data_IF_882267806328
#
_entry.id   IF_882267806328
#
_cell.length_a   1.000
_cell.length_b   1.000
_cell.length_c   1.000
_cell.angle_alpha   90.00
_cell.angle_beta   90.00
_cell.angle_gamma   90.00
#
_symmetry.space_group_name_H-M   'P 1'
#
loop_
_entity.id
_entity.type
_entity.pdbx_description
1 polymer ?
#
# COMPACT_ATOMS: atom_id res chain seq x y z
N UNK A 1 25.80 -11.34 37.93
CA UNK A 1 27.02 -11.24 37.07
C UNK A 1 27.08 -10.35 36.99
N UNK A 2 28.17 -9.69 36.84
CA UNK A 2 28.83 -8.16 37.10
C UNK A 2 29.43 -8.14 36.01
N UNK A 3 28.16 -7.38 35.38
CA UNK A 3 28.49 -6.55 34.06
C UNK A 3 30.01 -5.54 34.44
N UNK A 4 31.06 -5.24 33.97
CA UNK A 4 32.10 -4.61 34.78
C UNK A 4 31.73 -3.40 33.80
N UNK A 5 31.51 -2.60 35.11
CA UNK A 5 31.78 -1.06 34.65
C UNK A 5 32.74 -0.90 34.01
N UNK A 6 32.93 -0.31 32.52
CA UNK A 6 33.73 0.10 32.12
C UNK A 6 34.38 1.61 32.78
N UNK A 7 36.00 1.59 32.62
CA UNK A 7 36.53 3.03 33.20
C UNK A 7 36.32 4.69 32.08
N UNK A 8 36.61 5.31 32.65
CA UNK A 8 36.13 6.64 32.03
C UNK A 8 37.39 6.34 31.09
N UNK A 9 38.97 5.85 31.52
CA UNK A 9 40.15 5.94 30.72
C UNK A 9 39.84 4.63 29.84
N UNK A 10 39.44 3.79 30.24
CA UNK A 10 39.01 2.39 28.64
C UNK A 10 38.07 3.11 27.70
N UNK A 11 37.46 3.59 28.13
CA UNK A 11 35.74 4.35 27.39
C UNK A 11 37.08 5.18 26.37
N UNK A 12 37.89 6.64 27.08
CA UNK A 12 38.54 7.68 26.19
C UNK A 12 39.25 6.36 25.17
N UNK A 13 40.50 5.52 25.81
CA UNK A 13 40.93 4.69 24.93
C UNK A 13 40.55 3.90 23.70
N UNK A 14 39.33 3.71 23.96
CA UNK A 14 38.36 2.96 22.72
C UNK A 14 37.98 4.10 21.82
N UNK A 15 37.59 5.49 21.97
CA UNK A 15 37.39 6.30 21.24
C UNK A 15 38.11 6.89 20.39
N UNK A 16 39.85 7.06 21.10
CA UNK A 16 40.72 7.46 20.11
C UNK A 16 41.34 6.66 19.12
N UNK A 17 41.54 4.97 19.48
CA UNK A 17 41.48 3.58 18.49
C UNK A 17 40.28 4.00 17.43
N UNK A 18 38.69 4.45 17.77
CA UNK A 18 38.13 3.95 16.69
C UNK A 18 37.93 5.43 16.06
N UNK A 19 38.76 6.74 16.49
CA UNK A 19 38.53 7.82 15.54
C UNK A 19 38.80 8.15 14.34
N UNK A 20 39.67 7.37 14.14
CA UNK A 20 40.35 7.60 12.91
C UNK A 20 38.68 6.97 11.55
N UNK A 21 38.34 5.97 12.05
CA UNK A 21 37.42 5.37 11.19
C UNK A 21 36.04 5.68 11.47
N UNK A 22 35.67 6.69 12.38
CA UNK A 22 34.65 7.28 12.92
C UNK A 22 34.41 8.39 12.03
N UNK A 23 36.04 9.16 11.70
CA UNK A 23 35.64 10.27 10.69
C UNK A 23 35.45 9.39 9.25
N UNK A 24 36.00 8.25 9.20
CA UNK A 24 35.91 8.25 7.43
C UNK A 24 34.36 7.56 7.41
N UNK A 25 33.72 7.40 8.06
CA UNK A 25 32.30 6.72 8.23
C UNK A 25 31.12 8.15 7.95
N UNK A 26 31.84 9.29 8.66
CA UNK A 26 30.98 10.10 9.03
C UNK A 26 31.26 10.68 7.54
N UNK A 27 32.55 10.88 6.81
CA UNK A 27 32.62 11.78 5.65
C UNK A 27 32.21 11.13 4.48
N UNK A 28 32.04 9.11 4.82
CA UNK A 28 31.44 8.40 3.52
C UNK A 28 29.84 8.70 3.14
N UNK A 29 28.91 8.93 4.79
CA UNK A 29 27.82 9.02 4.96
C UNK A 29 27.53 10.94 4.40
N UNK A 30 28.43 11.22 4.74
CA UNK A 30 28.10 12.92 4.16
C UNK A 30 27.82 13.13 2.50
N UNK A 31 29.24 12.07 2.12
CA UNK A 31 28.88 12.31 0.46
C UNK A 31 27.90 11.61 -0.23
N UNK A 32 27.36 10.52 0.70
CA UNK A 32 26.48 9.95 0.17
C UNK A 32 24.79 10.36 0.46
N UNK A 33 24.86 11.14 1.34
CA UNK A 33 23.44 11.51 1.91
C UNK A 33 21.87 11.94 0.89
N UNK A 34 22.72 12.36 -0.44
CA UNK A 34 21.65 12.18 -0.95
C UNK A 34 20.87 10.71 -1.95
N UNK A 35 21.53 10.29 -1.86
CA UNK A 35 21.45 8.99 -2.55
C UNK A 35 19.84 8.52 -2.27
N UNK A 36 19.92 8.10 -1.43
CA UNK A 36 18.18 7.24 -0.20
C UNK A 36 16.86 8.08 -0.83
N UNK A 37 16.85 9.20 -0.50
CA UNK A 37 15.78 10.04 -1.02
C UNK A 37 15.57 10.00 -2.91
N UNK A 38 16.83 10.46 -3.46
CA UNK A 38 16.93 10.23 -5.07
C UNK A 38 16.66 9.23 -5.57
N UNK A 39 16.98 8.20 -4.89
CA UNK A 39 16.83 6.56 -5.34
C UNK A 39 15.11 6.39 -5.17
N UNK A 40 14.56 6.83 -4.16
CA UNK A 40 13.48 6.91 -3.98
C UNK A 40 12.32 7.50 -4.89
N UNK A 41 12.65 8.75 -5.14
CA UNK A 41 12.16 9.67 -6.33
C UNK A 41 12.38 9.12 -7.59
N UNK A 42 13.16 8.34 -8.05
CA UNK A 42 13.63 7.50 -9.19
C UNK A 42 12.81 6.24 -9.44
N UNK A 43 13.08 5.91 -8.41
CA UNK A 43 11.84 4.53 -8.25
C UNK A 43 10.52 5.04 -8.90
N UNK A 44 9.75 6.19 -8.17
CA UNK A 44 8.84 6.60 -8.66
C UNK A 44 8.51 7.15 -10.09
N UNK A 45 9.50 7.99 -10.95
CA UNK A 45 9.80 7.97 -11.31
C UNK A 45 9.14 6.79 -12.75
N UNK A 46 10.09 5.70 -12.30
CA UNK A 46 10.13 4.41 -12.94
C UNK A 46 8.54 3.68 -13.04
N UNK A 47 8.15 3.77 -12.31
CA UNK A 47 6.55 3.13 -11.88
C UNK A 47 5.76 3.99 -12.36
N UNK A 48 5.69 5.05 -12.74
CA UNK A 48 4.79 6.18 -13.48
C UNK A 48 4.97 6.08 -15.05
N UNK A 49 6.56 6.03 -15.25
CA UNK A 49 6.43 5.63 -16.68
C UNK A 49 6.12 3.86 -17.54
N UNK A 50 5.96 3.36 -16.45
CA UNK A 50 5.60 1.76 -16.84
C UNK A 50 4.23 2.05 -16.77
N UNK A 51 3.98 2.83 -16.07
CA UNK A 51 2.43 2.79 -15.79
C UNK A 51 1.44 3.59 -17.27
N UNK A 52 2.33 4.74 -17.48
CA UNK A 52 1.77 5.79 -18.68
C UNK A 52 2.58 4.82 -20.21
N UNK A 53 3.22 3.69 -19.81
CA UNK A 53 3.70 2.72 -21.18
C UNK A 53 2.58 1.96 -21.56
N UNK A 54 2.41 1.13 -20.02
CA UNK A 54 1.47 -0.11 -20.40
C UNK A 54 -0.08 0.86 -20.80
N UNK A 55 -0.56 1.77 -20.15
CA UNK A 55 -1.54 2.71 -20.62
C UNK A 55 -1.68 2.70 -22.80
N UNK A 56 -0.23 3.71 -23.06
CA UNK A 56 -0.10 3.52 -24.24
C UNK A 56 0.29 2.33 -25.02
N UNK A 57 0.88 0.75 -24.72
CA UNK A 57 0.45 0.15 -25.23
C UNK A 57 -0.74 -0.41 -25.56
N UNK A 58 -1.54 -0.49 -24.50
CA UNK A 58 -2.74 -0.47 -24.62
C UNK A 58 -3.70 -0.11 -25.96
N UNK A 59 -3.20 1.53 -26.19
CA UNK A 59 -3.95 2.41 -26.92
C UNK A 59 -3.51 2.14 -28.08
N UNK A 60 -2.34 1.67 -28.48
CA UNK A 60 -1.62 1.20 -29.47
C UNK A 60 -2.50 0.72 -30.10
N UNK A 61 -2.28 -0.91 -29.08
CA UNK A 61 -3.28 -2.27 -29.59
C UNK A 61 -4.67 -1.81 -30.12
N UNK A 62 -5.41 -1.15 -29.46
CA UNK A 62 -7.03 -0.65 -30.04
C UNK A 62 -6.94 0.06 -31.20
N UNK A 63 -6.16 1.69 -31.71
CA UNK A 63 -5.92 1.94 -32.83
C UNK A 63 -5.41 1.17 -33.87
N UNK A 64 -4.56 -0.07 -33.81
CA UNK A 64 -3.96 -1.41 -34.59
C UNK A 64 -5.03 -1.91 -34.86
N UNK A 65 -6.11 -2.27 -34.27
CA UNK A 65 -6.89 -3.08 -34.66
C UNK A 65 -7.85 -2.47 -35.21
N UNK A 66 -8.43 -0.95 -35.16
CA UNK A 66 -9.52 0.12 -35.49
C UNK A 66 -8.89 0.28 -36.82
N UNK A 67 -7.45 0.59 -37.31
CA UNK A 67 -6.48 0.98 -38.75
C UNK A 67 -7.08 -0.42 -39.17
N UNK A 68 -6.63 -1.51 -38.59
CA UNK A 68 -7.03 -2.61 -40.00
C UNK A 68 -8.59 -2.57 -40.09
N UNK A 69 -9.67 -2.24 -39.32
CA UNK A 69 -10.77 -2.77 -39.66
C UNK A 69 -11.37 -1.57 -40.78
N UNK A 70 -10.70 -0.20 -40.76
CA UNK A 70 -11.05 0.89 -41.79
C UNK A 70 -10.16 0.56 -42.75
N UNK A 71 -8.92 0.14 -42.80
CA UNK A 71 -8.36 -0.15 -44.00
C UNK A 71 -9.18 -1.53 -44.87
N UNK A 72 -9.84 -2.07 -44.09
CA UNK A 72 -10.72 -3.62 -44.64
C UNK A 72 -11.79 -3.05 -45.24
N UNK A 73 -12.88 -1.64 -44.60
CA UNK A 73 -13.72 -1.59 -45.15
C UNK A 73 -13.56 -0.45 -46.44
N UNK A 74 -12.28 0.56 -46.00
CA UNK A 74 -12.27 1.12 -47.09
C UNK A 74 -11.62 0.13 -48.97
N UNK A 75 -10.90 -0.91 -48.52
CA UNK A 75 -10.23 -2.06 -49.35
C UNK A 75 -12.18 -2.42 -49.83
N UNK A 76 -12.38 -2.94 -49.06
CA UNK A 76 -13.31 -3.51 -49.79
C UNK A 76 -14.84 -2.54 -50.39
N UNK A 77 -14.77 -1.58 -49.92
CA UNK A 77 -15.61 -0.17 -50.57
C UNK A 77 -14.87 -0.27 -52.11
N UNK A 78 -14.05 0.00 -52.07
CA UNK A 78 -12.87 0.55 -53.61
C UNK A 78 -13.68 -0.67 -54.33
N UNK A 79 -13.13 -2.29 -54.06
CA UNK A 79 -13.39 -3.26 -54.71
C UNK A 79 -14.31 -3.77 -55.23
N UNK A 80 -15.58 -3.25 -54.27
CA UNK A 80 -16.77 -4.11 -54.71
C UNK A 80 -17.21 -2.84 -55.35
N UNK A 81 -16.75 -1.58 -55.57
CA UNK A 81 -17.86 -0.57 -56.22
C UNK A 81 -16.88 -0.57 -57.32
N UNK A 82 -15.67 -0.86 -57.63
CA UNK A 82 -15.15 -0.24 -59.00
C UNK A 82 -15.26 -1.16 -59.59
N UNK A 83 -16.22 -3.05 -59.08
CA UNK A 83 -16.56 -3.89 -59.80
C UNK A 83 -18.29 -3.76 -60.91
N UNK A 84 -19.18 -3.09 -59.51
CA UNK A 84 -20.38 -2.63 -59.69
C UNK A 84 -20.53 -1.14 -60.89
N UNK A 85 -19.26 -0.72 -60.76
CA UNK A 85 -19.56 0.63 -61.67
C UNK A 85 -19.23 0.53 -63.06
N UNK A 86 -18.52 -0.78 -63.04
CA UNK A 86 -17.90 -1.04 -64.47
C UNK A 86 -19.36 -1.87 -65.10
N UNK A 87 -19.67 -2.26 -64.10
CA UNK A 87 -21.03 -2.91 -64.67
C UNK A 87 -22.29 -1.68 -65.07
N UNK A 88 -22.58 -0.72 -64.10
CA UNK A 88 -23.93 0.17 -64.57
C UNK A 88 -23.60 1.72 -64.62
N UNK A 89 -22.57 1.94 -65.54
CA UNK A 89 -22.49 3.62 -65.47
C UNK A 89 -24.13 4.28 -65.81
N UNK A 90 -23.91 5.64 -65.22
CA UNK A 90 -25.36 6.59 -65.59
C UNK A 90 -26.18 6.63 -64.28
N UNK A 91 -25.43 8.00 -63.44
CA UNK A 91 -26.99 8.18 -62.60
C UNK A 91 -26.47 8.44 -61.03
N UNK A 92 -25.51 8.03 -60.38
CA UNK A 92 -25.47 8.40 -58.85
C UNK A 92 -23.96 8.44 -58.49
N UNK A 93 -22.46 8.99 -59.29
CA UNK A 93 -21.36 9.22 -58.80
C UNK A 93 -21.52 9.93 -57.69
N UNK A 94 -21.85 11.01 -57.20
CA UNK A 94 -21.53 11.99 -56.81
C UNK A 94 -22.10 11.34 -54.87
N UNK A 95 -22.60 10.91 -55.32
CA UNK A 95 -23.08 9.77 -53.31
C UNK A 95 -22.05 8.54 -53.72
N UNK A 96 -21.33 8.49 -54.03
CA UNK A 96 -20.06 7.23 -54.02
C UNK A 96 -18.79 8.23 -53.87
N UNK A 97 -18.80 9.06 -54.35
CA UNK A 97 -17.75 10.24 -54.57
C UNK A 97 -16.89 10.20 -52.68
N UNK A 98 -18.37 11.20 -52.86
CA UNK A 98 -18.73 11.48 -51.18
C UNK A 98 -18.46 10.32 -49.84
N UNK A 99 -18.79 9.33 -50.22
CA UNK A 99 -18.65 7.63 -49.25
C UNK A 99 -17.44 7.58 -49.49
N UNK A 100 -16.90 7.39 -50.46
CA UNK A 100 -14.87 7.11 -50.66
C UNK A 100 -14.04 7.84 -50.27
N UNK A 101 -14.64 9.03 -50.17
CA UNK A 101 -13.62 10.51 -49.31
C UNK A 101 -14.34 10.36 -48.01
N UNK A 102 -15.16 9.83 -47.09
CA UNK A 102 -15.48 9.28 -46.07
C UNK A 102 -14.87 8.67 -45.58
N UNK A 103 -14.60 7.43 -46.04
CA UNK A 103 -14.36 6.17 -45.47
C UNK A 103 -12.12 6.24 -45.57
N UNK A 104 -11.86 6.79 -46.86
CA UNK A 104 -10.29 7.13 -47.07
C UNK A 104 -10.03 8.22 -45.88
N UNK A 105 -10.75 8.94 -44.94
CA UNK A 105 -10.82 10.37 -44.22
C UNK A 105 -10.58 9.23 -42.83
N UNK A 106 -11.75 8.75 -42.77
CA UNK A 106 -11.54 7.72 -41.54
C UNK A 106 -10.35 7.06 -41.25
N UNK A 107 -9.60 5.96 -42.03
CA UNK A 107 -8.63 5.57 -42.33
C UNK A 107 -7.76 6.20 -42.19
N UNK A 108 -7.46 7.61 -42.72
CA UNK A 108 -6.07 8.15 -42.13
C UNK A 108 -6.18 9.19 -40.92
N UNK A 109 -7.08 9.32 -40.51
CA UNK A 109 -7.40 10.06 -38.88
C UNK A 109 -6.67 9.02 -38.15
N UNK A 110 -7.66 7.36 -38.13
CA UNK A 110 -6.99 6.55 -37.36
C UNK A 110 -5.50 6.03 -37.60
N UNK A 111 -4.95 5.93 -39.38
CA UNK A 111 -3.42 5.87 -38.87
C UNK A 111 -2.43 7.23 -38.59
N UNK A 112 -2.81 8.48 -38.55
CA UNK A 112 -2.67 9.66 -37.49
C UNK A 112 -2.64 9.56 -36.63
N UNK A 113 -3.28 9.20 -35.99
CA UNK A 113 -3.58 8.88 -34.55
C UNK A 113 -2.86 7.83 -33.93
N UNK A 114 -2.61 6.69 -34.35
CA UNK A 114 -1.80 5.35 -34.38
C UNK A 114 -0.26 5.73 -34.93
N UNK A 115 0.16 6.47 -35.72
CA UNK A 115 1.59 7.08 -35.91
C UNK A 115 1.88 7.96 -34.74
N UNK A 116 1.30 8.77 -34.14
CA UNK A 116 1.35 9.74 -33.34
C UNK A 116 1.64 9.07 -31.92
N UNK A 117 0.66 8.13 -31.37
CA UNK A 117 0.32 7.52 -29.81
C UNK A 117 1.96 6.47 -30.10
N UNK A 118 2.24 5.67 -31.68
CA UNK A 118 3.90 4.56 -31.22
C UNK A 118 4.73 6.08 -31.59
N UNK A 119 5.00 6.86 -31.47
CA UNK A 119 6.31 8.15 -31.20
C UNK A 119 5.85 8.50 -29.64
N UNK A 120 4.52 8.63 -28.85
CA UNK A 120 4.75 8.88 -27.77
C UNK A 120 5.10 7.63 -26.69
N UNK A 121 4.72 6.45 -27.43
CA UNK A 121 5.09 4.97 -26.39
C UNK A 121 6.75 5.02 -26.79
N UNK A 122 7.13 5.56 -28.15
CA UNK A 122 8.88 5.01 -28.48
C UNK A 122 9.42 6.24 -27.08
N UNK A 123 8.91 6.92 -27.26
CA UNK A 123 9.56 8.16 -26.31
C UNK A 123 9.36 8.12 -24.80
N UNK A 124 8.39 6.82 -24.14
CA UNK A 124 8.23 6.61 -23.38
C UNK A 124 9.45 5.63 -23.03
N UNK A 125 9.11 4.69 -23.75
CA UNK A 125 10.43 3.25 -23.73
C UNK A 125 11.58 4.23 -23.78
N UNK A 126 12.30 4.99 -24.12
CA UNK A 126 13.39 6.26 -24.03
C UNK A 126 13.48 6.50 -22.65
N UNK A 127 12.56 7.12 -22.16
CA UNK A 127 12.67 7.54 -21.25
C UNK A 127 12.75 6.34 -19.75
N UNK A 128 12.10 5.16 -20.10
CA UNK A 128 12.53 4.38 -19.12
C UNK A 128 13.54 3.72 -18.78
N UNK A 129 13.99 3.62 -20.60
CA UNK A 129 15.75 3.11 -20.06
C UNK A 129 16.58 4.15 -19.79
N UNK A 130 16.11 5.36 -19.66
CA UNK A 130 17.18 6.03 -19.04
C UNK A 130 16.71 6.55 -17.80
N UNK A 131 15.97 6.40 -17.34
CA UNK A 131 15.65 6.11 -15.99
C UNK A 131 16.00 5.25 -15.29
N UNK A 132 15.77 4.14 -15.73
CA UNK A 132 16.38 2.72 -15.48
C UNK A 132 18.28 2.64 -15.49
N UNK A 133 18.86 3.54 -16.37
CA UNK A 133 19.99 3.48 -16.34
C UNK A 133 20.55 4.21 -15.15
N UNK A 134 20.02 5.49 -15.08
CA UNK A 134 20.39 6.51 -14.27
C UNK A 134 20.06 5.87 -12.45
N UNK A 135 18.99 4.77 -11.88
CA UNK A 135 18.55 4.16 -11.13
C UNK A 135 20.20 3.31 -10.45
N UNK A 136 20.86 2.78 -11.41
CA UNK A 136 21.70 1.84 -10.69
C UNK A 136 23.06 2.64 -9.80
N UNK A 137 23.88 3.81 -9.88
CA UNK A 137 24.35 4.25 -9.40
C UNK A 137 23.61 4.93 -8.31
N UNK A 138 22.31 5.20 -7.95
CA UNK A 138 21.49 5.42 -7.11
C UNK A 138 21.56 4.18 -6.00
N UNK A 139 21.65 3.37 -6.42
CA UNK A 139 21.63 2.03 -6.08
C UNK A 139 22.68 2.15 -5.56
N UNK A 140 23.91 1.82 -6.03
CA UNK A 140 25.21 1.80 -5.25
C UNK A 140 25.53 2.31 -4.05
N UNK A 141 25.48 3.97 -4.50
CA UNK A 141 25.36 5.11 -3.13
C UNK A 141 24.60 4.73 -2.19
N UNK A 142 23.48 4.26 -2.29
CA UNK A 142 22.13 4.26 -1.36
C UNK A 142 23.00 2.97 -0.66
N UNK A 143 23.21 1.86 -1.09
CA UNK A 143 23.75 0.49 -0.46
C UNK A 143 25.26 1.08 0.70
N UNK A 144 25.82 1.97 -0.21
CA UNK A 144 27.24 2.34 0.37
C UNK A 144 27.04 3.30 1.77
N UNK A 145 25.97 4.24 1.82
CA UNK A 145 25.21 4.86 2.37
C UNK A 145 24.53 4.38 3.63
N UNK A 146 23.88 3.00 3.23
CA UNK A 146 23.58 1.94 4.28
C UNK A 146 24.59 1.33 5.01
N UNK A 147 25.26 0.68 4.35
CA UNK A 147 26.60 0.11 5.05
C UNK A 147 27.16 0.91 5.47
N UNK A 148 27.50 2.33 5.31
CA UNK A 148 28.70 2.98 6.39
C UNK A 148 27.58 3.35 8.01
N UNK A 149 26.34 3.84 7.15
CA UNK A 149 25.45 4.12 8.53
C UNK A 149 25.51 2.48 9.40
N UNK A 150 25.48 1.31 8.90
CA UNK A 150 25.71 0.63 9.90
C UNK A 150 26.65 -0.02 10.61
N UNK A 151 28.23 -0.01 10.39
CA UNK A 151 28.79 0.03 10.65
C UNK A 151 29.48 1.41 11.76
N UNK A 152 28.87 2.63 11.54
CA UNK A 152 28.78 3.38 12.54
C UNK A 152 28.01 3.17 13.78
N UNK A 153 26.84 2.17 13.54
CA UNK A 153 26.02 1.87 14.65
C UNK A 153 26.34 1.35 15.41
N UNK A 154 27.41 -0.03 14.92
CA UNK A 154 28.04 -0.81 15.40
C UNK A 154 29.34 -0.40 16.25
N UNK A 155 30.36 -0.05 15.69
CA UNK A 155 31.48 1.17 16.00
C UNK A 155 31.11 1.68 17.39
N UNK A 156 29.99 2.36 17.09
CA UNK A 156 28.96 3.15 18.84
C UNK A 156 28.98 2.45 19.46
N UNK A 157 27.99 1.47 19.35
CA UNK A 157 27.52 -0.12 20.41
C UNK A 157 28.36 -0.65 20.86
N UNK A 158 30.09 -0.76 19.97
CA UNK A 158 30.58 -1.20 20.79
C UNK A 158 31.54 -0.51 21.88
N UNK A 159 31.31 0.66 21.60
CA UNK A 159 31.85 1.78 22.45
C UNK A 159 31.25 2.29 23.40
N UNK A 160 29.78 2.83 23.26
CA UNK A 160 29.06 2.82 24.50
C UNK A 160 27.83 2.46 25.19
N UNK A 161 28.25 0.53 24.99
CA UNK A 161 26.95 -0.21 24.76
C UNK A 161 27.88 0.41 27.06
N UNK A 162 26.37 0.47 27.02
CA UNK A 162 26.16 0.51 29.08
C UNK A 162 26.46 1.64 29.35
N UNK A 163 26.49 2.07 30.67
CA UNK A 163 26.71 3.39 31.20
C UNK A 163 28.33 3.91 30.83
N UNK A 164 28.02 5.19 30.41
CA UNK A 164 29.59 6.20 30.23
C UNK A 164 29.72 6.80 30.77
N UNK A 165 30.46 6.03 31.98
CA UNK A 165 30.87 6.67 33.12
C UNK A 165 32.02 8.33 32.81
N UNK A 166 31.72 9.17 33.30
CA UNK A 166 31.86 10.23 33.39
C UNK A 166 31.54 11.58 32.16
N UNK A 167 30.45 10.40 31.33
CA UNK A 167 29.69 11.43 30.53
C UNK A 167 28.39 11.54 30.53
N UNK A 168 27.42 11.85 31.20
CA UNK A 168 26.10 11.78 31.91
C UNK A 168 24.87 11.99 30.71
N UNK A 169 25.26 13.27 29.83
CA UNK A 169 24.80 13.81 28.97
C UNK A 169 24.82 12.61 27.48
N UNK A 170 25.32 11.61 27.50
CA UNK A 170 25.62 10.32 26.30
C UNK A 170 24.57 9.44 26.78
N UNK A 171 24.23 9.27 28.50
CA UNK A 171 23.43 8.67 28.87
C UNK A 171 22.52 8.92 28.64
N UNK A 172 22.02 10.18 29.48
CA UNK A 172 21.17 10.58 28.80
C UNK A 172 20.18 10.87 27.58
N UNK A 173 20.69 10.97 26.33
CA UNK A 173 20.25 11.10 24.99
C UNK A 173 20.36 9.52 24.14
N UNK A 174 20.87 8.19 24.96
CA UNK A 174 20.58 7.26 24.71
C UNK A 174 19.40 6.89 25.27
N UNK A 175 19.09 7.04 26.53
CA UNK A 175 17.79 6.84 27.68
C UNK A 175 16.72 7.49 26.52
N UNK A 176 16.97 9.00 26.00
CA UNK A 176 15.85 9.37 25.12
C UNK A 176 15.17 8.67 23.68
N UNK A 177 16.10 8.50 22.90
CA UNK A 177 16.44 7.66 22.03
C UNK A 177 15.37 5.90 22.11
N UNK A 178 15.81 5.45 23.23
CA UNK A 178 15.49 4.39 23.46
C UNK A 178 14.11 4.52 23.81
N UNK A 179 13.68 5.83 24.51
CA UNK A 179 12.10 5.75 24.80
C UNK A 179 11.89 6.07 23.48
N UNK A 180 11.55 7.00 22.93
CA UNK A 180 11.46 7.44 21.52
C UNK A 180 11.15 6.16 20.39
N UNK A 181 12.18 5.24 20.52
CA UNK A 181 11.97 4.03 19.56
C UNK A 181 10.95 2.85 20.23
N UNK A 182 10.77 3.07 21.53
CA UNK A 182 9.82 2.44 22.33
C UNK A 182 8.33 2.39 21.73
N UNK A 183 8.26 3.98 22.34
CA UNK A 183 7.24 4.76 21.74
C UNK A 183 6.62 4.26 20.48
N UNK A 184 7.52 4.67 19.11
CA UNK A 184 7.26 4.56 17.84
C UNK A 184 6.98 2.79 17.52
N UNK A 185 7.88 2.16 18.47
CA UNK A 185 7.25 0.59 17.86
C UNK A 185 5.79 0.12 18.71
N UNK A 186 5.44 0.64 19.69
CA UNK A 186 4.19 0.70 20.25
C UNK A 186 3.22 1.09 19.17
N UNK A 187 3.28 2.28 18.83
CA UNK A 187 2.35 2.34 17.80
C UNK A 187 2.04 1.83 16.93
N UNK A 188 3.45 1.71 16.20
CA UNK A 188 3.51 0.73 14.78
C UNK A 188 2.79 -0.55 14.98
N UNK A 189 2.95 -1.09 15.88
CA UNK A 189 2.47 -2.26 16.26
C UNK A 189 1.10 -2.49 16.38
N UNK A 190 0.59 -1.18 16.90
CA UNK A 190 -1.15 -1.54 17.57
C UNK A 190 -1.44 -0.97 16.07
N UNK A 191 -0.89 -0.03 14.98
CA UNK A 191 -1.56 0.42 13.77
C UNK A 191 -1.65 -0.74 12.68
N UNK A 192 -0.82 -1.70 13.12
CA UNK A 192 -0.31 -2.91 12.05
C UNK A 192 -1.42 -3.89 12.37
N UNK A 193 -1.92 -4.20 13.72
CA UNK A 193 -3.38 -4.45 14.48
C UNK A 193 -4.23 -3.94 14.18
N UNK A 194 -4.53 -2.73 14.09
CA UNK A 194 -5.70 -2.46 13.70
C UNK A 194 -6.10 -2.33 12.04
N UNK A 195 -5.17 -2.09 11.43
CA UNK A 195 -4.74 -2.59 9.81
C UNK A 195 -5.24 -4.05 9.65
N UNK A 196 -4.97 -4.92 10.47
CA UNK A 196 -5.14 -6.39 9.67
C UNK A 196 -6.43 -6.81 10.36
N UNK A 197 -7.35 -5.77 11.78
CA UNK A 197 -8.72 -5.79 11.96
C UNK A 197 -9.74 -5.10 11.00
N UNK A 198 -9.36 -4.15 10.35
CA UNK A 198 -10.08 -3.83 9.14
C UNK A 198 -10.26 -4.48 7.99
N UNK A 199 -8.94 -5.88 7.55
CA UNK A 199 -9.06 -6.47 6.39
C UNK A 199 -9.98 -7.24 6.95
N UNK A 200 -10.15 -8.09 7.93
CA UNK A 200 -10.81 -9.10 8.73
C UNK A 200 -12.29 -8.69 8.90
N UNK A 201 -12.63 -7.37 9.25
CA UNK A 201 -13.73 -6.91 9.01
C UNK A 201 -14.64 -6.23 7.96
N UNK A 202 -13.50 -6.53 6.68
CA UNK A 202 -13.49 -6.04 5.19
C UNK A 202 -14.90 -7.23 4.69
N UNK A 203 -13.66 -8.04 4.84
CA UNK A 203 -14.39 -9.85 4.77
C UNK A 203 -15.76 -10.27 5.01
N UNK A 204 -15.56 -10.18 6.15
CA UNK A 204 -17.01 -10.04 7.51
C UNK A 204 -18.00 -9.12 6.36
N UNK A 205 -18.09 -8.05 6.06
CA UNK A 205 -18.68 -6.95 5.69
C UNK A 205 -18.96 -7.84 4.24
N UNK A 206 -18.16 -8.43 3.67
CA UNK A 206 -18.37 -8.97 2.30
C UNK A 206 -19.34 -10.30 2.42
N UNK A 207 -18.89 -11.01 3.64
CA UNK A 207 -20.06 -12.30 4.11
C UNK A 207 -21.37 -11.49 4.86
N UNK A 208 -21.16 -10.72 4.92
CA UNK A 208 -22.56 -10.73 5.73
C UNK A 208 -23.99 -9.94 4.28
N UNK A 209 -22.57 -9.00 3.00
CA UNK A 209 -23.60 -9.35 1.86
C UNK A 209 -23.91 -10.13 1.20
N UNK A 210 -23.32 -11.30 1.17
CA UNK A 210 -23.62 -12.53 0.86
C UNK A 210 -25.19 -13.24 1.24
N UNK A 211 -24.64 -13.08 2.73
CA UNK A 211 -25.81 -13.66 3.76
C UNK A 211 -27.17 -12.93 3.09
N UNK A 212 -27.13 -11.34 2.61
CA UNK A 212 -28.58 -10.79 2.77
C UNK A 212 -29.22 -11.03 1.20
N UNK A 213 -27.79 -11.41 0.01
CA UNK A 213 -27.88 -11.77 -1.34
C UNK A 213 -29.17 -13.16 -0.97
N UNK A 214 -28.33 -14.34 -0.56
CA UNK A 214 -28.77 -14.88 -0.17
C UNK A 214 -30.22 -15.30 0.66
N UNK A 215 -30.74 -14.62 1.63
CA UNK A 215 -31.95 -14.20 1.99
C UNK A 215 -32.95 -13.38 1.21
N UNK A 216 -32.80 -12.43 0.10
CA UNK A 216 -33.69 -12.30 -1.03
C UNK A 216 -33.85 -12.72 -2.07
N UNK A 217 -32.62 -13.95 -1.90
CA UNK A 217 -33.27 -15.22 -3.21
C UNK A 217 -34.32 -15.73 -2.49
N UNK A 218 -34.37 -16.41 -1.14
CA UNK A 218 -35.20 -17.16 -0.41
C UNK A 218 -36.47 -16.96 -0.42
N UNK A 219 -36.64 -15.27 -0.19
CA UNK A 219 -37.88 -14.33 -0.22
C UNK A 219 -38.05 -14.67 -1.59
N UNK A 220 -37.66 -14.63 -2.65
CA UNK A 220 -37.99 -14.54 -3.88
C UNK A 220 -38.77 -15.78 -4.48
N UNK A 221 -37.87 -16.91 -3.91
CA UNK A 221 -38.40 -18.20 -3.62
C UNK A 221 -39.96 -18.43 -3.11
N UNK A 222 -40.11 -18.07 -1.56
CA UNK A 222 -41.16 -17.96 -0.76
C UNK A 222 -42.00 -17.00 -1.51
N UNK A 223 -42.49 -16.22 -1.84
CA UNK A 223 -43.31 -15.26 -2.94
C UNK A 223 -43.55 -15.87 -3.84
N UNK A 224 -42.49 -16.99 -4.58
CA UNK A 224 -42.96 -18.02 -5.62
C UNK A 224 -43.93 -18.92 -5.48
N UNK A 225 -43.69 -19.51 -4.06
CA UNK A 225 -44.02 -20.63 -3.72
C UNK A 225 -45.57 -20.47 -2.87
N UNK A 226 -45.81 -19.08 -1.99
CA UNK A 226 -47.00 -18.80 -1.57
C UNK A 226 -47.82 -18.58 -2.94
N UNK A 227 -47.79 -18.53 -4.08
CA UNK A 227 -48.61 -18.38 -5.15
C UNK A 227 -48.94 -19.37 -6.17
N UNK A 228 -48.80 -21.09 -5.31
CA UNK A 228 -48.97 -22.05 -6.11
C UNK A 228 -47.56 -22.82 -6.48
N UNK A 229 -46.45 -22.55 -5.97
CA UNK A 229 -44.97 -23.25 -6.41
C UNK A 229 -44.84 -24.74 -5.70
N UNK A 230 -44.30 -25.39 -6.74
CA UNK A 230 -43.81 -26.75 -6.31
C UNK A 230 -42.50 -26.99 -5.79
N UNK A 231 -42.64 -28.49 -4.85
CA UNK A 231 -41.82 -29.10 -4.10
C UNK A 231 -40.32 -28.18 -4.96
N UNK A 232 -39.91 -28.09 -5.92
CA UNK A 232 -38.48 -27.52 -6.26
C UNK A 232 -38.53 -26.24 -5.81
N UNK A 233 -39.95 -25.00 -5.31
CA UNK A 233 -39.34 -24.47 -4.70
C UNK A 233 -38.67 -24.18 -3.47
N UNK A 234 -38.94 -24.78 -2.55
CA UNK A 234 -39.04 -25.15 -1.46
C UNK A 234 -37.60 -25.78 -0.99
N UNK A 235 -37.06 -26.74 -1.89
CA UNK A 235 -35.29 -26.47 -2.24
C UNK A 235 -34.52 -26.00 -2.65
N UNK A 236 -35.07 -25.11 -3.11
CA UNK A 236 -33.92 -23.84 -3.40
C UNK A 236 -34.27 -22.60 -2.50
N UNK A 237 -34.88 -22.25 -1.80
CA UNK A 237 -35.38 -21.74 -0.62
C UNK A 237 -34.13 -21.96 0.56
N UNK A 238 -34.62 -23.39 0.67
CA UNK A 238 -33.95 -24.35 1.79
C UNK A 238 -32.48 -23.67 1.57
N UNK A 239 -32.13 -24.17 0.18
CA UNK A 239 -30.92 -24.08 -0.03
C UNK A 239 -29.64 -22.85 -0.07
N UNK A 240 -30.96 -21.61 -0.13
CA UNK A 240 -30.67 -20.27 -0.12
C UNK A 240 -30.03 -19.82 1.04
N UNK A 241 -31.22 -20.04 2.57
CA UNK A 241 -31.17 -20.30 3.90
C UNK A 241 -30.19 -21.01 4.32
N UNK A 242 -29.70 -21.55 4.03
CA UNK A 242 -28.67 -22.73 4.31
C UNK A 242 -27.17 -21.58 4.08
N UNK A 243 -27.10 -21.31 3.09
CA UNK A 243 -25.95 -20.52 2.11
C UNK A 243 -26.06 -19.21 3.07
N UNK A 244 -26.69 -18.32 3.63
CA UNK A 244 -26.83 -17.58 4.19
C UNK A 244 -26.70 -17.54 5.68
N UNK A 245 -27.04 -19.20 6.08
CA UNK A 245 -26.27 -19.03 7.71
C UNK A 245 -24.84 -19.65 7.64
N UNK A 246 -24.60 -20.16 6.63
CA UNK A 246 -22.83 -20.64 6.47
C UNK A 246 -22.15 -19.22 6.04
N UNK A 247 -22.81 -18.04 5.67
CA UNK A 247 -21.54 -17.12 5.19
C UNK A 247 -22.48 -16.07 6.79
N UNK A 248 -23.03 -16.23 7.04
CA UNK A 248 -23.09 -15.35 8.62
C UNK A 248 -22.05 -16.08 9.54
N UNK A 249 -22.36 -17.54 9.77
CA UNK A 249 -21.16 -18.07 10.55
C UNK A 249 -19.87 -17.67 10.49
N UNK A 250 -19.42 -18.03 8.74
CA UNK A 250 -18.03 -17.37 8.56
C UNK A 250 -17.79 -15.70 9.15
N UNK A 251 -19.10 -14.99 8.80
CA UNK A 251 -18.51 -12.84 9.06
C UNK A 251 -18.30 -13.35 10.77
N UNK A 252 -18.93 -13.74 11.41
CA UNK A 252 -19.09 -13.84 13.35
C UNK A 252 -17.22 -14.69 13.21
N UNK A 253 -16.69 -15.44 12.93
CA UNK A 253 -15.61 -16.25 12.61
C UNK A 253 -14.61 -14.87 12.28
N UNK A 254 -15.13 -14.14 11.41
CA UNK A 254 -13.72 -13.21 10.76
C UNK A 254 -13.99 -12.08 12.32
N UNK A 255 -14.74 -11.53 12.26
CA UNK A 255 -14.85 -11.07 13.67
C UNK A 255 -14.39 -11.09 14.54
N UNK A 256 -14.65 -12.66 15.54
CA UNK A 256 -13.96 -13.05 16.46
C UNK A 256 -12.15 -12.97 16.51
N UNK A 257 -11.62 -12.89 15.54
CA UNK A 257 -10.41 -13.15 14.41
C UNK A 257 -9.79 -11.39 14.73
N UNK A 258 -11.00 -10.84 14.20
CA UNK A 258 -10.43 -8.86 14.70
C UNK A 258 -10.52 -8.51 15.97
N UNK A 259 -11.74 -9.09 16.62
CA UNK A 259 -11.22 -9.21 18.39
C UNK A 259 -9.93 -9.26 19.24
N UNK A 260 -8.88 -10.45 18.11
CA UNK A 260 -7.69 -10.52 18.66
C UNK A 260 -6.92 -9.89 18.21
N UNK A 261 -7.49 -9.08 17.48
CA UNK A 261 -6.11 -8.04 16.60
C UNK A 261 -6.80 -6.45 17.73
N UNK A 262 -7.59 -6.53 18.09
CA UNK A 262 -7.74 -5.05 18.32
C UNK A 262 -9.10 -5.41 19.75
N UNK A 263 -8.85 -5.03 21.10
CA UNK A 263 -10.19 -5.01 22.17
C UNK A 263 -11.19 -4.06 22.19
N UNK A 264 -11.12 -2.96 20.90
CA UNK A 264 -11.99 -1.64 20.52
C UNK A 264 -13.37 -2.55 19.76
N UNK A 265 -13.32 -4.16 19.21
CA UNK A 265 -14.11 -4.85 18.72
C UNK A 265 -15.13 -5.24 19.82
N UNK A 266 -16.54 -5.06 19.29
CA UNK A 266 -17.70 -6.18 20.18
C UNK A 266 -18.08 -7.16 19.46
N UNK A 267 -19.18 -7.37 20.36
CA UNK A 267 -19.38 -8.53 19.69
C UNK A 267 -20.82 -8.01 18.51
N UNK A 268 -21.04 -9.21 17.88
CA UNK A 268 -22.01 -8.78 16.72
C UNK A 268 -23.60 -9.37 17.86
N UNK A 269 -24.60 -8.76 17.03
CA UNK A 269 -25.69 -9.12 17.15
C UNK A 269 -25.82 -10.61 17.17
N UNK A 270 -26.74 -10.88 17.87
CA UNK A 270 -27.62 -12.82 17.59
C UNK A 270 -28.05 -12.24 16.41
N UNK A 271 -27.66 -13.21 15.06
CA UNK A 271 -28.54 -13.70 13.77
C UNK A 271 -29.00 -14.89 13.65
N UNK A 272 -30.29 -15.28 13.55
CA UNK A 272 -30.88 -16.54 13.66
C UNK A 272 -31.54 -16.41 12.51
N UNK A 273 -31.09 -17.11 11.82
CA UNK A 273 -31.53 -17.34 10.48
C UNK A 273 -32.52 -18.68 10.46
N UNK A 274 -33.89 -18.49 10.22
CA UNK A 274 -34.91 -19.82 10.67
C UNK A 274 -35.24 -20.78 9.30
N UNK A 275 -34.58 -21.95 9.99
CA UNK A 275 -34.97 -23.07 8.68
C UNK A 275 -36.14 -23.77 8.70
N UNK A 276 -37.43 -23.80 9.54
CA UNK A 276 -38.89 -24.16 9.17
C UNK A 276 -38.22 -25.56 9.98
N UNK A 277 -38.92 -25.92 10.79
CA UNK A 277 -39.42 -27.22 11.51
C UNK A 277 -39.24 -28.12 10.87
N UNK A 278 -38.16 -29.02 10.84
CA UNK A 278 -37.94 -30.56 10.01
C UNK A 278 -38.75 -31.74 10.28
N UNK A 279 -40.06 -31.54 11.19
CA UNK A 279 -41.00 -32.40 11.97
C UNK A 279 -42.61 -32.45 11.77
N UNK A 280 -42.66 -30.96 11.08
CA UNK A 280 -44.42 -31.10 11.24
C UNK A 280 -45.10 -30.81 9.97
N UNK A 281 -44.77 -30.22 9.34
CA UNK A 281 -45.41 -30.17 7.82
C UNK A 281 -46.04 -31.18 6.87
N UNK A 282 -46.85 -31.81 7.83
CA UNK A 282 -47.79 -32.55 6.83
C UNK A 282 -49.18 -32.38 7.17
N UNK A 283 -49.40 -32.08 8.13
CA UNK A 283 -51.32 -31.98 8.38
C UNK A 283 -52.12 -30.36 8.16
N UNK A 284 -51.42 -29.20 8.55
CA UNK A 284 -52.12 -28.36 7.99
C UNK A 284 -51.99 -27.04 6.95
N UNK A 285 -52.58 -26.95 5.82
CA UNK A 285 -53.15 -25.66 4.61
C UNK A 285 -51.82 -25.09 4.33
N UNK A 286 -51.07 -25.46 2.88
CA UNK A 286 -50.58 -24.62 1.98
C UNK A 286 -50.62 -22.71 1.99
N UNK A 287 -51.23 -22.13 3.20
CA UNK A 287 -50.94 -20.46 2.65
C UNK A 287 -50.34 -20.07 4.61
N UNK A 288 -50.96 -20.37 5.28
CA UNK A 288 -51.17 -19.64 6.46
C UNK A 288 -49.85 -20.52 7.12
N UNK A 289 -49.11 -21.54 7.05
CA UNK A 289 -47.63 -21.49 7.05
C UNK A 289 -46.84 -20.85 6.29
N UNK A 290 -46.76 -20.89 5.36
CA UNK A 290 -45.77 -20.38 4.04
C UNK A 290 -46.12 -18.68 4.46
N UNK A 291 -47.20 -18.20 4.80
CA UNK A 291 -46.73 -16.25 4.86
C UNK A 291 -46.43 -16.32 6.23
N UNK A 292 -46.30 -17.32 7.43
CA UNK A 292 -45.80 -17.17 8.57
C UNK A 292 -44.19 -17.64 8.39
N UNK A 293 -43.84 -18.58 7.71
CA UNK A 293 -42.32 -18.43 7.34
C UNK A 293 -41.34 -18.05 6.56
N UNK A 294 -42.52 -17.16 5.44
CA UNK A 294 -41.71 -16.30 4.64
C UNK A 294 -41.84 -14.72 5.80
N UNK A 295 -42.41 -14.57 6.50
CA UNK A 295 -42.16 -13.46 7.63
C UNK A 295 -41.36 -13.98 8.81
N UNK A 296 -40.94 -15.22 8.78
CA UNK A 296 -39.53 -15.52 9.26
C UNK A 296 -38.65 -15.29 8.63
N UNK A 297 -38.52 -15.53 7.61
CA UNK A 297 -37.38 -15.12 6.64
C UNK A 297 -36.87 -13.98 6.62
N UNK A 298 -38.13 -13.03 6.44
CA UNK A 298 -37.92 -11.19 6.60
C UNK A 298 -37.31 -11.03 7.93
N UNK A 299 -37.67 -11.51 9.28
CA UNK A 299 -37.03 -11.11 10.44
C UNK A 299 -35.58 -11.61 10.42
N UNK A 300 -35.34 -12.97 9.91
CA UNK A 300 -34.04 -13.28 9.56
C UNK A 300 -33.37 -12.53 8.66
N UNK A 301 -33.60 -11.82 7.47
CA UNK A 301 -33.13 -10.34 6.53
C UNK A 301 -32.70 -9.46 8.14
N UNK A 302 -33.78 -9.00 8.64
CA UNK A 302 -34.17 -8.02 9.53
C UNK A 302 -32.71 -7.99 10.43
N UNK A 303 -32.57 -9.22 11.19
CA UNK A 303 -31.06 -9.42 11.93
C UNK A 303 -29.96 -9.39 11.39
N UNK A 304 -29.88 -9.81 10.16
CA UNK A 304 -28.56 -9.67 9.59
C UNK A 304 -28.36 -8.41 9.22
N UNK A 305 -29.38 -7.47 8.43
CA UNK A 305 -29.15 -5.80 8.15
C UNK A 305 -28.54 -5.29 9.81
N UNK A 306 -29.11 -5.59 10.91
CA UNK A 306 -28.93 -4.95 12.32
C UNK A 306 -27.32 -5.65 12.66
N UNK A 307 -27.02 -6.56 12.40
CA UNK A 307 -25.77 -7.13 12.63
C UNK A 307 -24.47 -6.43 11.24
N UNK A 308 -24.73 -5.94 10.43
CA UNK A 308 -24.20 -5.37 8.95
C UNK A 308 -24.09 -4.41 9.25
N UNK A 309 -25.05 -3.36 9.84
CA UNK A 309 -25.02 -2.32 10.62
C UNK A 309 -24.24 -1.99 12.15
N UNK A 310 -23.94 -2.84 12.73
CA UNK A 310 -23.21 -2.91 14.02
C UNK A 310 -21.05 -3.18 13.51
N UNK A 311 -21.58 -3.96 12.14
CA UNK A 311 -20.13 -4.18 11.51
C UNK A 311 -19.74 -3.49 10.61
N UNK A 312 -20.35 -2.40 10.39
CA UNK A 312 -20.29 -1.27 9.21
C UNK A 312 -19.75 -0.23 10.35
N UNK A 313 -20.35 -0.29 11.74
CA UNK A 313 -19.87 1.07 12.45
C UNK A 313 -18.02 0.36 13.22
N UNK A 314 -18.23 -0.92 13.53
CA UNK A 314 -17.09 -0.94 13.63
C UNK A 314 -15.49 -0.99 13.07
N UNK A 315 -15.73 -1.01 11.65
CA UNK A 315 -15.07 -0.99 10.49
C UNK A 315 -14.68 0.51 10.53
N UNK A 316 -16.07 1.28 10.51
CA UNK A 316 -15.88 2.81 10.87
C UNK A 316 -14.55 3.33 11.82
N UNK A 317 -15.29 2.96 12.82
CA UNK A 317 -14.36 3.33 14.52
C UNK A 317 -12.76 2.89 14.11
N UNK A 318 -12.44 1.47 13.25
CA UNK A 318 -11.34 0.86 13.35
C UNK A 318 -10.97 1.47 12.58
N UNK A 319 -10.96 2.45 11.32
CA UNK A 319 -10.57 2.63 10.62
C UNK A 319 -10.06 4.36 11.13
N UNK A 320 -11.07 4.77 11.78
CA UNK A 320 -10.46 6.22 12.67
C UNK A 320 -9.24 6.29 13.60
N UNK A 321 -9.65 4.96 13.87
CA UNK A 321 -8.48 4.54 15.51
C UNK A 321 -6.66 4.55 14.62
N UNK A 322 -7.02 3.51 13.04
CA UNK A 322 -5.85 3.38 12.45
C UNK A 322 -5.30 4.76 11.83
N UNK A 323 -6.17 5.62 11.02
CA UNK A 323 -5.22 7.07 10.92
C UNK A 323 -4.73 8.05 11.91
N UNK A 324 -5.55 7.63 13.08
CA UNK A 324 -4.96 8.45 14.27
C UNK A 324 -3.35 7.56 14.45
N UNK A 325 -3.38 6.61 15.05
CA UNK A 325 -2.64 5.62 14.72
C UNK A 325 -1.32 6.07 14.15
N UNK A 326 -1.66 6.10 12.72
CA UNK A 326 -0.75 6.71 11.46
C UNK A 326 -0.14 8.04 11.55
N UNK A 327 -0.93 8.70 12.47
CA UNK A 327 -0.44 10.16 12.26
C UNK A 327 0.14 10.50 13.10
N UNK A 328 0.08 9.56 14.64
CA UNK A 328 1.05 9.62 15.57
C UNK A 328 2.38 8.88 15.43
N UNK A 329 2.32 7.94 14.74
CA UNK A 329 3.47 7.40 14.03
C UNK A 329 4.24 8.06 13.57
N UNK A 330 3.62 8.84 12.52
CA UNK A 330 5.15 9.83 11.89
C UNK A 330 5.22 11.09 12.61
N UNK A 331 4.72 11.23 13.65
CA UNK A 331 5.03 12.21 14.85
C UNK A 331 6.47 11.14 15.26
N UNK A 332 6.21 10.30 16.37
CA UNK A 332 7.07 9.58 16.95
C UNK A 332 8.13 8.97 15.99
N UNK A 333 7.96 8.92 14.77
CA UNK A 333 9.13 8.34 14.04
C UNK A 333 9.89 9.63 13.44
N UNK A 334 9.43 10.83 13.78
CA UNK A 334 10.45 12.36 13.71
C UNK A 334 10.99 12.47 14.50
N UNK A 335 10.10 12.04 16.33
CA UNK A 335 10.92 12.36 17.61
C UNK A 335 12.13 11.61 17.17
N UNK A 336 11.44 9.95 17.29
CA UNK A 336 13.38 9.06 17.00
C UNK A 336 14.22 9.31 15.81
N UNK A 337 13.81 10.36 14.93
CA UNK A 337 14.98 10.81 14.26
C UNK A 337 15.39 11.35 14.72
N UNK A 338 15.28 12.75 15.41
CA UNK A 338 16.19 13.70 16.16
C UNK A 338 16.22 12.92 17.22
N UNK A 339 16.00 12.70 17.99
CA UNK A 339 16.84 11.72 18.99
C UNK A 339 17.97 11.30 19.13
N UNK A 340 17.83 10.00 17.72
CA UNK A 340 18.74 9.62 17.05
C UNK A 340 19.97 10.58 16.46
N UNK A 341 19.53 11.43 15.87
CA UNK A 341 20.58 12.17 15.40
C UNK A 341 20.88 13.32 16.55
N UNK A 342 20.43 13.58 17.79
CA UNK A 342 20.90 14.22 19.48
C UNK A 342 21.77 13.16 19.84
N UNK A 343 22.16 12.79 20.04
CA UNK A 343 22.77 11.01 20.75
C UNK A 343 23.94 11.15 19.59
N UNK A 344 23.75 10.91 18.26
CA UNK A 344 24.91 10.45 17.69
C UNK A 344 25.20 12.23 17.50
N UNK A 345 25.03 13.19 17.36
CA UNK A 345 25.50 14.44 17.38
C UNK A 345 26.49 14.80 19.00
N UNK A 346 26.23 14.18 20.18
CA UNK A 346 26.81 13.73 21.07
C UNK A 346 27.82 13.12 21.26
N UNK A 347 27.59 11.45 21.07
CA UNK A 347 28.63 10.97 20.68
C UNK A 347 30.02 11.36 19.60
N UNK A 348 30.09 11.98 18.51
CA UNK A 348 30.82 13.15 17.34
C UNK A 348 31.53 13.45 18.35
N UNK A 349 30.57 14.60 19.19
CA UNK A 349 31.61 15.45 20.25
C UNK A 349 32.25 15.01 21.18
N UNK A 350 31.82 13.76 21.51
CA UNK A 350 33.01 13.21 22.19
C UNK A 350 34.18 12.90 22.02
N UNK A 351 33.79 12.16 20.56
CA UNK A 351 35.18 11.61 19.73
C UNK A 351 36.14 12.95 19.18
N UNK A 352 35.74 14.08 19.01
CA UNK A 352 36.31 15.79 19.15
C UNK A 352 36.91 16.00 20.12
N UNK A 353 36.81 15.44 21.53
CA UNK A 353 36.91 16.26 22.79
C UNK A 353 38.16 15.23 23.21
N UNK A 354 38.04 14.04 22.68
CA UNK A 354 38.68 12.81 23.12
C UNK A 354 39.72 12.86 22.23
N UNK A 355 39.47 12.88 20.78
CA UNK A 355 40.75 12.85 20.00
C UNK A 355 41.26 14.59 19.92
N UNK A 356 40.73 15.37 20.39
CA UNK A 356 41.64 16.70 20.73
C UNK A 356 42.82 16.99 21.80
N UNK A 357 42.06 15.90 23.00
CA UNK A 357 43.90 16.21 24.48
C UNK A 357 44.22 15.23 24.11
N UNK A 358 44.11 14.20 22.92
CA UNK A 358 45.13 13.03 22.51
C UNK A 358 46.30 14.21 22.11
N UNK A 359 46.12 14.97 20.90
CA UNK A 359 46.71 15.76 20.27
C UNK A 359 47.62 17.39 21.58
N UNK A 360 46.76 17.48 22.06
CA UNK A 360 47.72 18.24 22.77
C UNK A 360 48.34 17.86 24.00
N UNK A 361 48.40 16.93 24.56
CA UNK A 361 49.39 15.75 25.24
C UNK A 361 50.43 15.43 24.87
N UNK A 362 50.77 15.00 22.97
CA UNK A 362 51.79 14.77 22.50
C UNK A 362 52.48 16.29 22.01
N UNK A 363 52.38 17.20 22.65
CA UNK A 363 52.71 18.32 21.56
C UNK A 363 53.07 20.04 22.39
N UNK A 364 54.07 19.58 23.24
CA UNK A 364 54.26 20.73 24.35
C UNK A 364 55.35 21.29 23.36
N UNK A 365 55.73 21.66 22.15
CA UNK A 365 57.05 22.44 21.59
C UNK A 365 56.26 22.95 20.63
N UNK A 366 56.04 24.52 19.93
CA UNK A 366 55.97 25.45 19.29
C UNK A 366 54.71 25.99 18.18
N UNK A 367 54.14 26.73 18.18
CA UNK A 367 54.20 27.70 17.57
C UNK A 367 52.33 27.87 16.52
N UNK A 368 52.04 28.98 16.75
CA UNK A 368 50.88 29.74 15.66
C UNK A 368 50.02 28.95 14.93
N UNK A 369 48.45 29.62 15.15
CA UNK A 369 47.83 30.13 14.25
C UNK A 369 46.76 29.48 13.67
N UNK A 370 45.60 29.65 13.84
CA UNK A 370 44.39 29.49 13.18
C UNK A 370 44.34 28.89 11.81
N UNK A 371 42.41 28.61 12.12
CA UNK A 371 41.14 29.09 11.38
C UNK A 371 39.99 28.34 11.75
N UNK A 372 39.30 29.33 12.21
CA UNK A 372 37.52 29.12 12.69
C UNK A 372 37.27 28.73 10.81
N UNK A 373 36.92 27.72 11.10
CA UNK A 373 35.83 27.67 9.70
C UNK A 373 34.34 26.81 10.12
N UNK A 374 33.76 27.80 10.00
CA UNK A 374 32.53 27.86 9.63
C UNK A 374 31.91 26.41 9.08
N UNK A 375 31.37 25.05 9.35
CA UNK A 375 30.87 24.16 8.60
C UNK A 375 29.60 24.17 8.32
N UNK A 376 29.02 24.27 7.22
CA UNK A 376 27.51 24.22 6.95
C UNK A 376 26.77 23.71 7.50
N UNK A 377 25.42 24.11 7.29
CA UNK A 377 24.26 23.03 8.18
C UNK A 377 23.47 22.23 6.83
N UNK A 378 23.91 20.58 6.96
CA UNK A 378 23.52 19.76 6.06
C UNK A 378 22.38 19.45 5.97
N UNK A 379 20.98 20.20 6.77
CA UNK A 379 19.66 19.57 6.39
C UNK A 379 18.54 20.61 6.29
N UNK A 380 18.16 20.72 5.23
CA UNK A 380 17.03 21.78 4.74
C UNK A 380 16.91 20.83 3.48
N UNK A 381 16.11 19.80 3.57
CA UNK A 381 15.02 19.71 2.12
C UNK A 381 13.91 18.20 2.41
#
# INVERSE_FOLDING_TARGET
MATGMMSTADLESKIRQAAVKNRELLSTLSSTNHAVPDLAQQRRLIADLEHQLAASDKHVKELDTRRRKELKDHEKYRDSVMRRFVHKAVGKRDKFDEKAAREEREYFDVLQEEHREKEINKNLRTQLDEATRARQPLEEAARTHEEAQRELDSLYEAIFAGPTNGYPEEDAREQEASQAMRAYQDTRSKAEAEQHAIKLLMDAMKRMGDALRNIDDALSHSRMDMFGGGTMSDMMERSALQRAESATQEARMLVMQAQRMTPYIGDLPPVNINHGNLMGDVLFDNIFSDMAFHDEIKKSRMSVEKSTQVLSRFLHETRDRHERLMRDGRERERRLDETREALQKERERLFEIVAGNAAEGKGSYGGMATASGSMAKPWDN
#
